data_IF_631096665850
#
_entry.id   IF_631096665850
#
_cell.length_a   1.000
_cell.length_b   1.000
_cell.length_c   1.000
_cell.angle_alpha   90.00
_cell.angle_beta   90.00
_cell.angle_gamma   90.00
#
_symmetry.space_group_name_H-M   'P 1'
#
loop_
_entity.id
_entity.type
_entity.pdbx_description
1 polymer ?
#
# COMPACT_ATOMS: atom_id res chain seq x y z
N UNK A 1 -10.30 -9.00 -26.31
CA UNK A 1 -9.38 -7.98 -26.13
C UNK A 1 -9.80 -6.28 -26.50
N UNK A 2 -10.43 -6.15 -25.08
CA UNK A 2 -10.71 -5.17 -24.77
C UNK A 2 -9.65 -4.06 -24.71
N UNK A 3 -9.56 -3.18 -25.67
CA UNK A 3 -8.45 -1.75 -25.28
C UNK A 3 -9.33 -1.37 -24.03
N UNK A 4 -8.92 -1.14 -22.74
CA UNK A 4 -9.21 -0.70 -21.62
C UNK A 4 -8.40 0.67 -22.01
N UNK A 5 -9.79 2.00 -22.93
CA UNK A 5 -8.94 3.63 -23.07
C UNK A 5 -8.37 3.83 -21.34
N UNK A 6 -7.00 3.72 -21.54
CA UNK A 6 -6.08 3.89 -20.71
C UNK A 6 -6.43 5.35 -20.48
N UNK A 7 -6.89 5.94 -19.45
CA UNK A 7 -7.00 7.13 -19.39
C UNK A 7 -6.12 7.92 -18.76
N UNK A 8 -5.40 8.91 -19.14
CA UNK A 8 -4.28 9.77 -18.34
C UNK A 8 -4.46 10.70 -17.73
N UNK A 9 -4.49 10.19 -16.50
CA UNK A 9 -5.04 10.94 -15.04
C UNK A 9 -3.78 11.81 -14.31
N UNK A 10 -3.94 13.11 -14.06
CA UNK A 10 -3.24 13.71 -13.05
C UNK A 10 -3.09 13.25 -12.01
N UNK A 11 -2.48 13.91 -11.05
CA UNK A 11 -1.87 13.23 -9.52
C UNK A 11 -3.27 13.09 -9.17
N UNK A 12 -4.09 14.18 -8.64
CA UNK A 12 -5.11 13.78 -7.81
C UNK A 12 -6.21 12.72 -8.47
N UNK A 13 -6.42 12.89 -9.69
CA UNK A 13 -7.46 11.98 -10.23
C UNK A 13 -7.19 10.38 -10.40
N UNK A 14 -5.46 10.43 -10.53
CA UNK A 14 -5.06 9.12 -9.59
C UNK A 14 -5.28 8.83 -8.18
N UNK A 15 -4.96 9.82 -7.04
CA UNK A 15 -5.25 9.27 -5.80
C UNK A 15 -6.96 8.23 -5.68
N UNK A 16 -7.42 9.50 -6.56
CA UNK A 16 -9.01 9.37 -5.85
C UNK A 16 -9.50 7.56 -6.71
N UNK A 17 -9.10 7.41 -7.94
CA UNK A 17 -8.98 6.06 -8.69
C UNK A 17 -8.69 5.01 -7.73
N UNK A 18 -7.06 5.18 -7.27
CA UNK A 18 -6.48 4.18 -6.21
C UNK A 18 -7.50 4.27 -5.01
N UNK A 19 -7.74 5.05 -4.48
CA UNK A 19 -8.45 5.46 -3.10
C UNK A 19 -10.22 4.19 -3.55
N UNK A 20 -10.78 5.21 -4.72
CA UNK A 20 -11.94 4.12 -5.09
C UNK A 20 -11.62 2.74 -5.36
N UNK A 21 -10.58 1.79 -6.18
CA UNK A 21 -10.38 0.89 -5.90
C UNK A 21 -10.39 -0.03 -5.25
N UNK A 22 -8.88 0.42 -4.50
CA UNK A 22 -8.83 -0.30 -2.92
C UNK A 22 -10.23 -0.54 -1.84
N UNK A 23 -11.04 1.15 -1.80
CA UNK A 23 -11.83 0.64 -1.00
C UNK A 23 -12.86 -0.37 -1.80
N UNK A 24 -13.01 -0.39 -3.10
CA UNK A 24 -14.41 -1.35 -3.71
C UNK A 24 -13.81 -2.82 -3.50
N UNK A 25 -12.35 -3.34 -3.45
CA UNK A 25 -11.91 -4.36 -3.22
C UNK A 25 -11.52 -4.95 -2.15
N UNK A 26 -11.46 -3.84 -1.20
CA UNK A 26 -12.07 -4.53 0.62
C UNK A 26 -13.22 -4.94 0.36
N UNK A 27 -14.26 -3.40 0.57
CA UNK A 27 -15.71 -4.13 0.83
C UNK A 27 -16.26 -5.07 0.01
N UNK A 28 -15.42 -6.06 -1.44
CA UNK A 28 -16.02 -7.38 -2.00
C UNK A 28 -15.24 -7.79 -1.45
N UNK A 29 -13.97 -7.87 -1.00
CA UNK A 29 -13.64 -9.12 -0.36
C UNK A 29 -14.32 -9.03 1.02
N UNK A 30 -14.44 -8.46 2.20
CA UNK A 30 -15.50 -8.48 3.17
C UNK A 30 -16.83 -9.03 3.07
N UNK A 31 -17.35 -9.05 2.22
CA UNK A 31 -18.67 -9.11 1.96
C UNK A 31 -18.88 -10.52 1.43
N UNK A 32 -17.74 -10.83 0.45
CA UNK A 32 -17.49 -12.17 0.11
C UNK A 32 -17.14 -13.46 1.10
N UNK A 33 -16.37 -12.74 1.99
CA UNK A 33 -16.21 -13.57 3.37
C UNK A 33 -17.31 -13.95 4.47
N UNK A 34 -18.25 -12.69 4.43
CA UNK A 34 -19.23 -13.15 5.00
C UNK A 34 -20.19 -13.59 4.82
N UNK A 35 -20.48 -13.53 3.23
CA UNK A 35 -21.48 -14.52 2.40
C UNK A 35 -20.81 -16.26 2.58
N UNK A 36 -19.28 -16.39 2.79
CA UNK A 36 -18.95 -17.37 2.64
C UNK A 36 -19.39 -18.24 4.19
N UNK A 37 -19.20 -17.37 5.17
CA UNK A 37 -19.40 -17.83 6.40
C UNK A 37 -20.78 -18.33 6.94
N UNK A 38 -21.48 -17.05 5.94
CA UNK A 38 -23.20 -17.30 6.51
C UNK A 38 -24.10 -18.51 5.78
N UNK A 39 -23.42 -18.60 4.49
CA UNK A 39 -24.45 -19.26 3.29
C UNK A 39 -23.15 -20.90 3.28
N UNK A 40 -22.02 -20.36 2.90
CA UNK A 40 -20.90 -21.35 2.20
C UNK A 40 -20.86 -21.01 1.18
N UNK A 41 -21.20 -19.70 0.65
CA UNK A 41 -21.41 -19.31 -0.65
C UNK A 41 -19.87 -19.28 -0.90
N UNK A 42 -19.14 -19.89 -2.39
CA UNK A 42 -18.22 -19.27 -3.06
C UNK A 42 -17.59 -18.01 -3.51
N UNK A 43 -17.25 -17.67 -3.67
CA UNK A 43 -16.44 -16.37 -4.74
C UNK A 43 -16.45 -16.92 -6.04
N UNK A 44 -17.10 -16.08 -6.99
CA UNK A 44 -17.22 -16.44 -8.88
C UNK A 44 -15.33 -16.51 -9.19
N UNK A 45 -14.85 -17.57 -9.41
CA UNK A 45 -13.70 -17.26 -10.12
C UNK A 45 -13.30 -16.09 -11.57
N UNK A 46 -14.09 -16.14 -11.87
CA UNK A 46 -14.26 -15.58 -13.04
C UNK A 46 -14.39 -13.73 -12.76
N UNK A 47 -15.24 -13.15 -11.41
CA UNK A 47 -15.22 -11.78 -10.70
C UNK A 47 -13.61 -12.08 -10.14
N UNK A 48 -13.20 -12.87 -9.85
CA UNK A 48 -11.80 -13.19 -9.14
C UNK A 48 -10.17 -12.37 -9.98
N UNK A 49 -10.66 -13.67 -11.04
CA UNK A 49 -9.69 -13.06 -12.69
C UNK A 49 -9.72 -11.83 -13.07
N UNK A 50 -11.15 -10.90 -12.60
CA UNK A 50 -11.43 -9.62 -13.11
C UNK A 50 -10.54 -8.72 -12.39
N UNK A 51 -10.17 -9.21 -11.01
CA UNK A 51 -9.36 -8.00 -9.77
C UNK A 51 -10.42 -7.70 -8.92
N UNK A 52 -11.62 -8.26 -8.95
CA UNK A 52 -12.81 -7.93 -7.72
C UNK A 52 -12.47 -7.89 -6.68
N UNK A 53 -11.20 -8.44 -5.91
CA UNK A 53 -10.11 -8.33 -4.95
C UNK A 53 -8.91 -7.78 -5.13
N UNK A 54 -8.43 -7.44 -6.08
CA UNK A 54 -7.00 -6.85 -6.77
C UNK A 54 -7.09 -5.51 -5.67
N UNK A 55 -5.68 -5.45 -5.20
CA UNK A 55 -4.90 -3.86 -5.11
C UNK A 55 -4.85 -3.09 -6.34
N UNK A 56 -5.17 -2.03 -6.36
CA UNK A 56 -4.95 -0.66 -7.68
C UNK A 56 -3.56 -0.97 -7.95
N UNK A 57 -3.23 -0.94 -9.08
CA UNK A 57 -1.68 -0.68 -9.81
C UNK A 57 -1.76 0.56 -9.82
N UNK A 58 -0.62 1.47 -9.82
CA UNK A 58 0.17 2.60 -10.18
C UNK A 58 0.43 2.41 -11.28
N UNK A 59 0.45 3.24 -12.39
CA UNK A 59 1.59 2.93 -13.39
C UNK A 59 1.89 4.14 -13.93
N UNK A 60 2.91 4.42 -13.99
CA UNK A 60 3.49 5.94 -14.78
C UNK A 60 4.52 5.31 -15.80
N UNK A 61 4.41 6.28 -16.84
CA UNK A 61 5.14 5.97 -18.08
C UNK A 61 5.92 7.29 -18.29
N UNK A 62 7.27 7.05 -18.95
CA UNK A 62 8.10 8.07 -18.96
C UNK A 62 9.16 8.02 -20.42
N UNK A 63 8.76 8.65 -21.37
CA UNK A 63 9.88 8.47 -22.66
C UNK A 63 10.54 9.20 -22.81
N UNK A 64 10.53 10.77 -22.29
CA UNK A 64 10.58 11.85 -22.66
C UNK A 64 12.46 11.71 -22.47
N UNK A 65 12.89 13.23 -22.87
CA UNK A 65 14.34 13.52 -22.45
C UNK A 65 14.22 13.83 -20.72
N UNK A 66 15.79 13.96 -20.49
CA UNK A 66 15.77 13.95 -18.47
C UNK A 66 15.43 15.29 -19.05
N UNK A 67 15.00 16.02 -17.63
CA UNK A 67 15.07 17.52 -17.81
C UNK A 67 16.56 17.83 -17.42
N UNK A 68 16.58 19.19 -17.67
CA UNK A 68 18.18 20.04 -17.34
C UNK A 68 18.36 20.45 -15.79
N UNK A 69 17.45 21.16 -15.15
CA UNK A 69 17.07 21.93 -14.31
C UNK A 69 16.33 21.25 -13.19
N UNK A 70 16.62 19.83 -12.94
CA UNK A 70 16.31 18.97 -11.62
C UNK A 70 16.56 19.25 -10.79
N UNK A 71 16.16 19.84 -9.65
CA UNK A 71 16.47 20.36 -7.96
C UNK A 71 17.03 19.05 -7.54
N UNK A 72 17.74 19.54 -6.95
CA UNK A 72 19.33 18.49 -6.36
C UNK A 72 18.42 17.62 -5.21
N UNK A 73 17.13 16.72 -5.50
CA UNK A 73 16.86 16.18 -4.47
C UNK A 73 16.88 15.01 -4.47
N UNK A 74 16.83 13.91 -4.03
CA UNK A 74 17.71 12.34 -3.35
C UNK A 74 16.15 11.44 -4.26
N UNK A 75 15.42 12.09 -4.09
CA UNK A 75 14.16 10.99 -3.91
C UNK A 75 13.00 11.84 -5.46
N UNK A 76 11.78 11.24 -5.43
CA UNK A 76 11.09 11.49 -6.74
C UNK A 76 11.64 11.55 -8.04
N UNK A 77 12.31 10.63 -8.62
CA UNK A 77 13.44 10.83 -9.51
C UNK A 77 13.42 9.72 -10.38
N UNK A 78 13.33 9.48 -11.94
CA UNK A 78 13.40 8.47 -12.87
C UNK A 78 14.61 8.41 -13.23
N UNK A 79 15.04 7.20 -13.38
CA UNK A 79 16.37 7.27 -13.25
C UNK A 79 16.39 6.47 -15.24
N UNK A 80 15.77 5.91 -15.66
CA UNK A 80 15.65 4.88 -16.58
C UNK A 80 14.22 5.23 -17.04
N UNK A 81 14.39 5.64 -18.87
CA UNK A 81 13.43 5.91 -19.73
C UNK A 81 12.11 4.62 -19.68
N UNK A 82 10.79 4.36 -19.58
CA UNK A 82 10.53 3.29 -19.56
C UNK A 82 9.05 3.38 -18.43
N UNK A 83 8.47 2.50 -18.31
CA UNK A 83 6.98 1.91 -17.73
C UNK A 83 7.65 1.52 -16.15
N UNK A 84 6.63 2.30 -15.35
CA UNK A 84 7.00 1.98 -14.04
C UNK A 84 5.76 1.66 -13.45
N UNK A 85 5.70 0.38 -12.52
CA UNK A 85 4.13 -0.23 -12.04
C UNK A 85 4.71 -0.36 -10.25
N UNK A 86 3.38 -0.04 -9.33
CA UNK A 86 3.54 -0.81 -7.74
C UNK A 86 2.11 -1.04 -7.87
N UNK A 87 1.55 -1.92 -6.80
CA UNK A 87 0.46 -1.94 -6.31
C UNK A 87 0.45 -1.22 -5.11
N UNK A 88 -0.62 -0.51 -4.82
CA UNK A 88 -1.16 0.39 -3.65
C UNK A 88 -1.70 0.00 -2.53
N UNK A 89 -1.72 -0.17 -1.41
CA UNK A 89 -2.56 0.08 -0.17
C UNK A 89 -2.33 1.04 0.83
N UNK A 90 -3.87 0.84 1.75
CA UNK A 90 -3.87 1.93 2.99
C UNK A 90 -3.90 3.34 2.01
N UNK A 91 -4.28 3.65 0.53
CA UNK A 91 -4.10 4.83 0.31
C UNK A 91 -4.86 6.13 1.20
N UNK A 92 -5.73 5.39 1.84
CA UNK A 92 -6.27 7.04 2.95
C UNK A 92 -4.72 7.09 4.16
N UNK A 93 -3.86 6.26 4.25
CA UNK A 93 -2.60 6.17 5.15
C UNK A 93 -1.85 7.39 4.39
N UNK A 94 -1.63 6.52 2.99
CA UNK A 94 -0.53 6.80 2.33
C UNK A 94 -0.30 8.45 1.49
N UNK A 95 -1.94 9.07 1.23
CA UNK A 95 -2.30 10.08 0.84
C UNK A 95 -1.03 11.19 1.03
N UNK A 96 -1.02 11.46 2.17
CA UNK A 96 0.45 12.53 1.83
C UNK A 96 1.13 12.52 1.30
N UNK A 97 1.70 11.48 1.18
CA UNK A 97 3.13 11.04 0.90
C UNK A 97 2.94 10.92 -0.79
N UNK A 98 1.86 10.21 -2.03
CA UNK A 98 1.76 9.78 -2.97
C UNK A 98 1.33 11.08 -3.33
N UNK A 99 0.80 12.06 -2.47
CA UNK A 99 0.37 13.15 -3.23
C UNK A 99 1.60 14.03 -3.37
N UNK A 100 2.85 13.66 -2.58
CA UNK A 100 3.93 14.77 -3.26
C UNK A 100 5.07 13.98 -4.18
N UNK A 101 4.68 12.76 -3.82
CA UNK A 101 5.56 12.28 -4.95
C UNK A 101 5.26 12.24 -5.94
N UNK A 102 4.13 12.18 -6.42
CA UNK A 102 3.08 11.91 -7.88
C UNK A 102 3.44 13.73 -8.52
N UNK A 103 2.93 14.66 -7.30
CA UNK A 103 2.75 16.15 -7.93
C UNK A 103 4.25 16.14 -8.36
N UNK A 104 5.49 15.83 -7.74
CA UNK A 104 6.79 15.91 -8.43
C UNK A 104 7.20 15.66 -9.89
N UNK A 105 6.62 14.38 -9.76
CA UNK A 105 7.00 13.50 -11.06
C UNK A 105 5.90 13.66 -12.15
N UNK A 106 4.88 14.40 -12.14
CA UNK A 106 4.43 15.42 -12.63
C UNK A 106 4.90 16.75 -13.23
N UNK A 107 5.53 17.27 -12.16
CA UNK A 107 6.10 18.44 -12.62
C UNK A 107 7.29 18.76 -13.43
N UNK A 108 7.77 18.09 -12.78
CA UNK A 108 9.39 17.82 -13.68
C UNK A 108 9.35 16.77 -14.69
N UNK A 109 8.78 15.64 -14.70
CA UNK A 109 8.98 14.60 -16.13
C UNK A 109 7.61 14.73 -16.97
N UNK A 110 6.99 15.46 -16.68
CA UNK A 110 5.32 15.26 -17.48
C UNK A 110 4.76 13.97 -17.02
N UNK A 111 4.86 13.56 -15.95
CA UNK A 111 4.71 12.13 -16.30
C UNK A 111 3.25 11.88 -16.13
N UNK A 112 2.74 10.95 -16.80
CA UNK A 112 0.88 10.41 -16.94
C UNK A 112 0.90 9.22 -16.04
N UNK A 113 -0.14 9.30 -15.09
CA UNK A 113 -0.55 8.33 -14.60
C UNK A 113 -1.82 7.32 -14.61
N UNK A 114 -1.58 6.12 -14.96
CA UNK A 114 -2.44 5.39 -15.21
C UNK A 114 -3.06 4.32 -13.82
N UNK A 115 -4.39 4.13 -13.41
CA UNK A 115 -5.17 3.48 -12.09
C UNK A 115 -5.69 2.50 -12.72
N UNK A 116 -5.17 1.23 -12.62
CA UNK A 116 -5.84 -0.08 -13.11
C UNK A 116 -6.15 -1.01 -11.98
N UNK A 117 -7.25 -2.13 -11.68
CA UNK A 117 -6.95 -2.88 -10.69
C UNK A 117 -5.82 -3.76 -11.15
N UNK A 118 -4.90 -4.63 -10.08
CA UNK A 118 -3.75 -5.29 -10.52
C UNK A 118 -4.24 -6.58 -10.43
N UNK A 119 -3.56 -7.10 -10.58
CA UNK A 119 -3.37 -9.18 -10.81
C UNK A 119 -3.34 -9.59 -9.51
N UNK A 120 -2.47 -8.79 -8.12
CA UNK A 120 -2.45 -9.18 -7.17
C UNK A 120 -3.78 -9.20 -6.41
N UNK A 121 -4.49 -10.08 -5.98
CA UNK A 121 -5.15 -10.00 -4.72
C UNK A 121 -4.76 -9.88 -3.27
N UNK A 122 -5.85 -8.82 -2.60
CA UNK A 122 -5.41 -8.39 -0.68
C UNK A 122 -5.88 -9.86 -0.34
N UNK A 123 -4.50 -10.55 0.65
CA UNK A 123 -5.16 -11.44 1.12
C UNK A 123 -6.59 -11.29 2.17
N UNK A 124 -7.36 -12.31 2.45
CA UNK A 124 -8.40 -11.94 3.18
C UNK A 124 -7.66 -11.69 4.77
N UNK A 125 -6.75 -12.19 5.58
CA UNK A 125 -6.29 -11.62 6.99
C UNK A 125 -6.30 -9.78 6.82
N UNK A 126 -5.71 -8.90 6.02
CA UNK A 126 -5.56 -8.02 6.33
C UNK A 126 -6.83 -6.96 5.92
N UNK A 127 -8.16 -7.96 6.00
CA UNK A 127 -9.22 -6.98 5.89
C UNK A 127 -10.34 -7.52 7.16
N UNK A 128 -9.85 -9.01 7.77
CA UNK A 128 -10.63 -10.04 8.72
C UNK A 128 -10.93 -8.69 10.22
N UNK A 129 -10.10 -7.68 10.40
CA UNK A 129 -9.82 -7.23 12.04
C UNK A 129 -10.86 -5.89 11.89
N UNK A 130 -11.17 -5.55 10.87
CA UNK A 130 -12.57 -4.88 10.22
C UNK A 130 -13.83 -5.64 10.10
N UNK A 131 -14.08 -6.83 10.15
CA UNK A 131 -15.10 -7.80 10.11
C UNK A 131 -15.64 -7.73 11.88
N UNK A 132 -14.71 -7.63 12.75
CA UNK A 132 -14.92 -8.06 14.09
C UNK A 132 -14.82 -10.08 14.24
N UNK A 133 -14.17 -10.44 13.32
CA UNK A 133 -15.08 -11.74 13.58
C UNK A 133 -13.47 -13.10 14.28
N UNK A 134 -13.33 -13.24 15.06
CA UNK A 134 -12.32 -13.95 15.37
C UNK A 134 -12.34 -15.40 15.05
N UNK A 135 -12.14 -16.06 13.66
CA UNK A 135 -12.41 -17.30 13.26
C UNK A 135 -11.68 -18.29 14.07
N UNK A 136 -12.33 -19.43 14.29
CA UNK A 136 -11.83 -20.40 14.54
C UNK A 136 -10.85 -21.06 13.65
N UNK A 137 -10.13 -22.42 14.23
CA UNK A 137 -8.77 -22.87 13.11
C UNK A 137 -9.58 -23.55 12.21
N UNK A 138 -10.94 -23.81 12.08
CA UNK A 138 -11.23 -24.87 11.13
C UNK A 138 -12.12 -23.57 10.31
N UNK A 139 -12.47 -22.63 10.88
CA UNK A 139 -12.89 -21.49 10.01
C UNK A 139 -11.89 -20.98 9.03
N UNK A 140 -10.67 -20.80 9.48
CA UNK A 140 -9.35 -20.33 8.97
C UNK A 140 -8.95 -20.61 8.27
N UNK A 141 -9.33 -22.14 7.85
CA UNK A 141 -8.53 -23.36 7.07
C UNK A 141 -9.37 -23.49 5.80
N UNK A 142 -10.77 -23.33 6.52
CA UNK A 142 -11.94 -23.08 5.35
C UNK A 142 -11.68 -22.06 4.12
N UNK A 143 -11.11 -20.47 5.29
CA UNK A 143 -11.14 -19.24 4.43
C UNK A 143 -9.66 -19.24 3.47
N UNK A 144 -8.62 -19.99 3.91
CA UNK A 144 -7.30 -19.67 3.16
C UNK A 144 -7.62 -21.04 1.71
N UNK A 145 -8.89 -21.77 1.65
CA UNK A 145 -8.32 -22.37 0.75
C UNK A 145 -9.26 -21.77 -0.46
N UNK A 146 -9.90 -20.80 -0.08
CA UNK A 146 -10.84 -20.34 -0.98
C UNK A 146 -10.56 -18.51 -1.27
N UNK A 147 -10.19 -18.35 -0.06
CA UNK A 147 -9.61 -16.82 -0.46
C UNK A 147 -8.07 -16.51 -0.33
N UNK A 148 -7.82 -15.26 -0.83
CA UNK A 148 -6.30 -14.83 -0.87
C UNK A 148 -5.89 -15.21 0.02
N UNK A 149 -4.49 -15.66 0.36
CA UNK A 149 -3.59 -15.52 1.39
C UNK A 149 -2.72 -14.78 1.25
N UNK A 150 -1.86 -14.73 2.52
CA UNK A 150 -0.26 -14.42 2.32
C UNK A 150 0.57 -15.13 2.13
N UNK A 151 1.12 -15.36 0.83
CA UNK A 151 1.91 -16.18 0.97
C UNK A 151 3.66 -15.48 0.90
N UNK A 152 4.23 -15.95 1.70
CA UNK A 152 5.84 -15.66 2.33
C UNK A 152 6.59 -15.31 0.98
N UNK A 153 6.20 -16.28 0.11
CA UNK A 153 7.78 -16.30 -1.00
C UNK A 153 7.05 -15.27 -1.91
N UNK A 154 5.74 -14.55 -2.02
CA UNK A 154 5.56 -13.35 -2.91
C UNK A 154 6.00 -12.08 -1.90
N UNK A 155 6.50 -12.01 -1.02
CA UNK A 155 6.81 -10.85 -0.35
C UNK A 155 8.15 -10.39 -0.02
N UNK A 156 8.75 -9.29 -1.06
CA UNK A 156 10.34 -9.44 -0.63
C UNK A 156 10.99 -8.00 -0.66
N UNK A 157 12.04 -8.04 -0.41
CA UNK A 157 12.38 -6.81 -0.04
C UNK A 157 13.63 -6.29 -1.47
N UNK A 158 13.92 -7.02 -2.78
CA UNK A 158 14.81 -7.27 -3.54
C UNK A 158 14.98 -5.89 -4.41
N UNK A 159 14.12 -4.91 -4.52
CA UNK A 159 13.58 -3.34 -5.02
C UNK A 159 14.68 -2.53 -4.02
N UNK A 160 14.34 -2.74 -2.52
CA UNK A 160 14.96 -2.07 -1.43
C UNK A 160 16.39 -2.57 -1.10
N UNK A 161 16.80 -3.45 -1.23
CA UNK A 161 17.85 -4.51 -1.38
C UNK A 161 19.11 -3.84 -2.70
N UNK A 162 18.47 -3.32 -3.86
CA UNK A 162 18.86 -3.15 -4.85
C UNK A 162 19.39 -4.55 -5.97
N UNK A 163 18.15 -5.30 -5.46
CA UNK A 163 18.87 -6.84 -6.06
C UNK A 163 17.74 -6.63 -7.02
N UNK A 164 16.43 -6.42 -7.11
CA UNK A 164 15.96 -6.35 -8.32
C UNK A 164 16.06 -6.24 -9.73
N UNK A 165 15.93 -7.35 -10.82
CA UNK A 165 16.28 -7.13 -12.14
C UNK A 165 14.52 -6.96 -12.65
N UNK A 166 14.78 -6.17 -13.34
CA UNK A 166 13.01 -6.19 -14.24
C UNK A 166 13.06 -6.44 -15.13
N UNK A 167 12.38 -7.58 -15.82
CA UNK A 167 12.33 -8.43 -17.02
C UNK A 167 10.77 -7.49 -17.48
N UNK A 168 10.50 -6.82 -16.91
CA UNK A 168 8.97 -5.59 -17.44
C UNK A 168 9.11 -4.51 -17.16
N UNK A 169 8.07 -4.15 -16.37
CA UNK A 169 8.03 -2.57 -15.62
C UNK A 169 9.07 -2.30 -14.49
N UNK A 170 9.48 -1.23 -14.31
CA UNK A 170 10.16 -0.84 -13.21
C UNK A 170 9.59 -0.73 -12.26
N UNK A 171 10.07 -1.04 -10.77
CA UNK A 171 9.30 -0.19 -9.89
C UNK A 171 9.17 1.13 -9.87
N UNK A 172 8.08 1.50 -9.15
CA UNK A 172 7.64 2.74 -8.74
C UNK A 172 8.04 3.04 -7.88
N UNK A 173 7.91 1.82 -6.06
CA UNK A 173 8.26 2.29 -4.98
C UNK A 173 8.79 1.48 -4.55
N UNK A 174 9.94 1.53 -3.03
CA UNK A 174 10.88 0.54 -2.90
C UNK A 174 9.74 -0.93 -2.02
N UNK A 175 8.25 -0.57 -1.95
CA UNK A 175 7.84 -1.97 -1.54
C UNK A 175 6.24 -1.77 -2.38
N UNK A 176 5.49 -3.36 -2.44
CA UNK A 176 4.29 -3.41 -3.58
C UNK A 176 3.22 -3.15 -1.70
N UNK A 177 2.00 -3.15 -2.45
CA UNK A 177 0.79 -3.55 -1.46
C UNK A 177 0.65 -4.66 -0.31
N UNK A 178 1.21 -5.31 -1.00
CA UNK A 178 1.04 -6.84 -0.30
C UNK A 178 2.29 -6.97 0.66
N UNK A 179 3.54 -6.47 0.74
CA UNK A 179 4.59 -6.01 1.17
C UNK A 179 4.12 -5.45 2.34
N UNK A 180 3.75 -4.39 1.82
CA UNK A 180 3.37 -3.08 2.55
C UNK A 180 2.01 -3.53 3.65
N UNK A 181 1.29 -4.21 3.44
CA UNK A 181 0.12 -4.27 4.38
C UNK A 181 0.76 -5.49 5.37
N UNK A 182 1.40 -6.27 4.99
CA UNK A 182 2.30 -7.22 5.66
C UNK A 182 3.47 -6.48 6.77
N UNK A 183 3.88 -5.93 6.42
CA UNK A 183 4.92 -4.57 7.43
C UNK A 183 3.86 -3.99 8.50
N UNK A 184 2.68 -3.40 7.94
CA UNK A 184 1.75 -2.58 9.04
C UNK A 184 1.00 -3.88 9.92
N UNK A 185 0.78 -4.36 9.60
CA UNK A 185 0.09 -5.68 10.52
C UNK A 185 1.08 -6.54 11.64
N UNK A 186 2.43 -5.98 10.99
CA UNK A 186 3.69 -6.68 11.96
C UNK A 186 3.74 -5.56 13.07
N UNK A 187 3.69 -4.31 12.01
CA UNK A 187 3.86 -2.95 13.24
C UNK A 187 2.86 -3.31 14.21
N UNK A 188 1.96 -3.40 13.93
CA UNK A 188 1.04 -3.22 15.20
C UNK A 188 1.09 -4.47 15.48
N UNK A 189 1.44 -5.23 15.51
CA UNK A 189 1.02 -6.51 16.34
C UNK A 189 2.89 -6.29 17.32
N UNK A 190 4.02 -5.95 16.85
CA UNK A 190 4.73 -5.95 17.66
C UNK A 190 5.02 -4.34 18.29
N UNK A 191 5.01 -3.70 17.68
CA UNK A 191 4.55 -1.97 18.85
C UNK A 191 3.40 -2.00 20.05
N UNK A 192 2.44 -2.40 19.22
CA UNK A 192 0.83 -2.74 19.90
C UNK A 192 0.59 -0.98 19.55
N UNK A 193 0.76 -0.14 19.16
CA UNK A 193 0.26 0.74 18.77
C UNK A 193 -0.28 0.84 16.74
N UNK A 194 -1.62 1.94 16.87
CA UNK A 194 -1.51 1.99 15.53
C UNK A 194 -0.96 2.77 14.62
N UNK A 195 -0.91 2.13 13.44
CA UNK A 195 0.26 2.43 12.55
C UNK A 195 0.36 4.06 12.06
N UNK A 196 -1.04 4.80 12.11
CA UNK A 196 -1.28 5.70 11.95
C UNK A 196 -0.59 6.64 12.92
N UNK A 197 -0.40 5.82 13.82
CA UNK A 197 0.02 7.34 15.29
C UNK A 197 1.87 7.14 14.81
N UNK A 198 2.27 6.44 14.25
CA UNK A 198 4.07 6.45 13.90
C UNK A 198 4.38 7.76 13.36
N UNK A 199 5.23 8.30 14.16
CA UNK A 199 6.42 9.55 13.47
C UNK A 199 6.86 9.04 12.34
N UNK A 200 7.70 10.47 11.56
CA UNK A 200 8.41 10.51 10.30
C UNK A 200 10.00 10.13 11.57
N UNK A 201 9.98 10.58 12.72
CA UNK A 201 11.35 10.36 13.39
C UNK A 201 11.41 9.18 14.24
N UNK A 202 12.15 8.48 13.76
CA UNK A 202 12.25 7.06 15.19
C UNK A 202 13.16 7.25 15.66
N UNK A 203 12.97 6.95 17.48
CA UNK A 203 14.10 6.36 18.08
C UNK A 203 14.35 5.12 18.63
N UNK A 204 15.33 4.17 18.09
CA UNK A 204 15.64 3.00 18.63
C UNK A 204 16.16 3.07 20.19
N UNK A 205 15.47 2.03 21.13
CA UNK A 205 16.37 1.94 22.57
C UNK A 205 16.47 0.58 22.60
N UNK A 206 17.41 0.42 23.48
CA UNK A 206 17.86 -0.95 23.96
C UNK A 206 17.39 -1.66 25.55
N UNK A 207 17.03 -0.49 26.10
CA UNK A 207 16.73 -0.51 27.79
C UNK A 207 15.33 -0.02 28.11
N UNK A 208 14.44 -0.25 28.98
CA UNK A 208 13.14 0.79 29.08
C UNK A 208 13.55 1.75 29.88
N UNK A 209 14.47 2.08 30.60
CA UNK A 209 14.40 3.51 31.18
C UNK A 209 14.39 4.53 30.57
N UNK A 210 14.78 4.14 29.18
CA UNK A 210 14.55 5.77 27.72
C UNK A 210 13.48 6.11 27.37
N UNK A 211 12.30 4.85 27.49
CA UNK A 211 10.89 5.21 27.23
C UNK A 211 10.29 5.53 28.64
N UNK A 212 10.62 5.43 30.00
CA UNK A 212 10.07 5.99 30.93
C UNK A 212 10.19 7.48 30.90
N UNK A 213 11.67 7.72 30.51
CA UNK A 213 12.41 9.34 30.36
C UNK A 213 11.64 10.10 29.36
N UNK A 214 11.30 9.28 27.89
CA UNK A 214 10.51 9.72 26.71
C UNK A 214 9.14 9.97 27.39
N UNK A 215 8.51 9.60 27.91
CA UNK A 215 7.04 9.37 28.25
C UNK A 215 6.94 10.43 29.20
N UNK A 216 8.08 10.53 29.95
CA UNK A 216 8.07 11.86 31.12
C UNK A 216 8.55 13.20 30.63
N UNK A 217 9.16 13.17 29.48
CA UNK A 217 9.34 14.48 28.73
C UNK A 217 8.40 14.94 27.87
N UNK A 218 7.69 13.94 27.56
CA UNK A 218 6.48 13.90 26.17
C UNK A 218 5.11 14.59 27.13
N UNK A 219 4.82 14.10 28.21
CA UNK A 219 4.16 15.02 29.30
C UNK A 219 4.51 16.56 29.39
N UNK A 220 5.76 16.53 29.87
CA UNK A 220 6.11 17.66 29.71
C UNK A 220 5.99 18.48 28.75
N UNK A 221 6.35 18.33 27.40
CA UNK A 221 5.98 19.50 26.13
C UNK A 221 4.75 19.50 26.06
N UNK A 222 3.49 18.05 25.80
CA UNK A 222 2.31 18.52 26.23
C UNK A 222 1.47 19.66 27.05
N UNK A 223 2.37 19.48 28.19
CA UNK A 223 2.02 20.98 28.85
C UNK A 223 2.15 22.12 28.87
N UNK A 224 3.36 22.38 28.23
CA UNK A 224 4.20 23.52 27.43
C UNK A 224 3.08 23.99 26.71
N UNK A 225 2.24 25.37 26.85
CA UNK A 225 1.52 26.64 25.87
C UNK A 225 2.42 26.63 24.51
N UNK A 226 2.22 26.45 23.01
CA UNK A 226 3.10 26.66 22.18
C UNK A 226 4.04 25.64 22.19
N UNK A 227 4.22 24.70 22.51
CA UNK A 227 5.18 23.52 22.12
C UNK A 227 4.23 22.35 20.88
N UNK A 228 4.75 21.81 19.67
CA UNK A 228 4.27 21.85 18.73
C UNK A 228 3.27 20.25 18.91
N UNK A 229 3.73 19.34 20.05
CA UNK A 229 3.48 18.30 20.31
C UNK A 229 1.98 17.97 21.62
#
# INVERSE_FOLDING_TARGET
>A
MTEHETQNLSASEALDRIETLYAAAVDNLREAVRRFIETGERPDPAARAEGVFAYPELRLSWYGDRPEDLAPRAYARLAKRGSYATTVTRPDLFRPYLTEQLNLLAAEYGAVFQVAPSKQEIPFPYVLDQLEIAPDRSLTASLARWFPTTDLANIGDEIADGLFDPAGDLPLSHFDGLRTDFSLARLRHYTGTPVDDVQSYVLFTNYNRYVDEFVRWAIEQLKTPGSPY
#
